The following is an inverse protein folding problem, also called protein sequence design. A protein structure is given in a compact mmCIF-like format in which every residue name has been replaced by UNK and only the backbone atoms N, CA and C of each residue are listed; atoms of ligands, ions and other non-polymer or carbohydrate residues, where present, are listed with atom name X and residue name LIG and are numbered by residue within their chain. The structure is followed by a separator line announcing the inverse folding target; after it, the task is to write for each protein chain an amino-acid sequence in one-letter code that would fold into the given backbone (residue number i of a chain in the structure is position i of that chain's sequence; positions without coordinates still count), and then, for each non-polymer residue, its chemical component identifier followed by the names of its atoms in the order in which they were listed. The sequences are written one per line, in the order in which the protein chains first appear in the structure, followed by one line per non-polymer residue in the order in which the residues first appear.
data_IF_563137009800
#
_entry.id   IF_563137009800
#
_cell.length_a   1.000
_cell.length_b   1.000
_cell.length_c   1.000
_cell.angle_alpha   90.00
_cell.angle_beta   90.00
_cell.angle_gamma   90.00
#
_symmetry.space_group_name_H-M   'P 1'
#
loop_
_entity.id
_entity.type
_entity.pdbx_description
1 polymer ?
#
# COMPACT_ATOMS: atom_id res chain seq x y z
N UNK A 1 22.37 -7.77 2.93
CA UNK A 1 22.16 -6.45 1.55
C UNK A 1 21.92 -7.11 0.38
N UNK A 2 23.43 -7.70 -0.27
CA UNK A 2 23.02 -8.48 -1.78
C UNK A 2 22.36 -9.25 -1.60
N UNK A 3 21.55 -10.08 -0.80
CA UNK A 3 20.57 -11.09 -1.15
C UNK A 3 19.40 -10.32 -1.65
N UNK A 4 18.82 -9.40 -0.88
CA UNK A 4 17.99 -8.90 -1.07
C UNK A 4 17.80 -7.64 -1.98
N UNK A 5 18.66 -6.93 -2.62
CA UNK A 5 19.06 -6.82 -3.75
C UNK A 5 18.92 -7.54 -5.42
N UNK A 6 19.27 -9.00 -4.73
CA UNK A 6 18.85 -10.30 -5.94
C UNK A 6 17.77 -10.53 -5.80
N UNK A 7 16.81 -10.71 -4.80
CA UNK A 7 15.50 -10.67 -4.79
C UNK A 7 15.01 -9.67 -5.18
N UNK A 8 15.42 -8.65 -4.88
CA UNK A 8 14.20 -7.72 -5.42
C UNK A 8 14.69 -7.59 -7.09
N UNK A 9 15.56 -7.81 -8.09
CA UNK A 9 15.76 -7.52 -9.18
C UNK A 9 15.12 -8.71 -9.58
N UNK A 10 15.32 -10.18 -8.98
CA UNK A 10 14.33 -11.59 -9.66
C UNK A 10 12.56 -10.95 -9.62
N UNK A 11 12.27 -10.71 -8.66
CA UNK A 11 10.87 -9.89 -8.66
C UNK A 11 10.38 -9.10 -9.64
N UNK A 12 11.53 -8.02 -9.98
CA UNK A 12 10.85 -6.97 -11.11
C UNK A 12 11.35 -7.74 -12.14
N UNK A 13 12.35 -8.48 -12.77
CA UNK A 13 11.87 -9.51 -13.85
C UNK A 13 11.18 -10.39 -13.91
N UNK A 14 10.74 -11.05 -13.10
CA UNK A 14 9.49 -12.10 -13.29
C UNK A 14 8.41 -10.84 -13.45
N UNK A 15 7.75 -9.52 -12.93
CA UNK A 15 6.95 -8.60 -13.40
C UNK A 15 7.22 -8.45 -14.83
N UNK A 16 8.44 -7.90 -15.18
CA UNK A 16 9.11 -7.76 -16.47
C UNK A 16 8.39 -8.70 -17.82
N UNK A 17 8.77 -9.98 -17.47
CA UNK A 17 8.82 -11.35 -18.32
C UNK A 17 7.06 -11.80 -18.63
N UNK A 18 6.00 -11.04 -17.36
CA UNK A 18 4.42 -11.53 -17.43
C UNK A 18 4.00 -10.59 -18.02
N UNK A 19 4.48 -9.05 -18.03
CA UNK A 19 4.02 -8.12 -18.38
C UNK A 19 4.45 -7.11 -19.67
N UNK A 20 5.94 -7.50 -19.76
CA UNK A 20 6.51 -6.68 -21.08
C UNK A 20 7.12 -5.72 -20.91
N UNK A 21 6.70 -4.72 -19.72
CA UNK A 21 7.07 -3.76 -19.17
C UNK A 21 7.80 -3.68 -17.84
N UNK A 22 8.55 -2.92 -17.35
CA UNK A 22 8.94 -2.96 -15.88
C UNK A 22 7.39 -1.91 -15.54
N UNK A 23 7.19 -1.95 -13.90
CA UNK A 23 6.01 -1.36 -13.21
C UNK A 23 6.45 0.16 -12.81
N UNK A 24 5.24 0.78 -13.21
CA UNK A 24 4.63 1.76 -12.97
C UNK A 24 5.77 2.55 -11.42
N UNK A 25 5.13 2.16 -10.49
CA UNK A 25 5.65 2.21 -9.55
C UNK A 25 5.89 0.85 -8.35
N UNK A 26 6.68 0.91 -6.97
CA UNK A 26 6.98 -0.07 -6.35
C UNK A 26 6.68 0.64 -4.82
N UNK A 27 6.09 -0.75 -4.68
CA UNK A 27 5.82 -0.84 -3.06
C UNK A 27 6.06 -2.42 -2.25
N UNK A 28 6.33 -2.30 -0.94
CA UNK A 28 6.46 -3.26 -0.29
C UNK A 28 5.61 -4.19 0.47
N UNK A 29 5.38 -5.38 0.44
CA UNK A 29 4.16 -6.12 1.11
C UNK A 29 4.63 -5.68 2.96
N UNK A 30 3.59 -5.31 3.73
CA UNK A 30 4.03 -5.08 4.84
C UNK A 30 4.55 -3.41 5.28
N UNK A 31 4.94 -3.09 4.18
CA UNK A 31 6.01 -2.00 3.88
C UNK A 31 7.03 -2.05 4.57
N UNK A 32 7.97 -3.83 4.27
CA UNK A 32 9.13 -3.80 4.06
C UNK A 32 10.23 -2.65 4.12
N UNK A 33 9.84 -2.34 2.58
CA UNK A 33 11.18 -1.58 1.88
C UNK A 33 11.54 -0.17 2.47
N UNK A 34 11.12 0.29 3.53
CA UNK A 34 11.13 1.37 4.23
C UNK A 34 11.69 1.34 5.38
N UNK A 35 12.18 -0.45 5.56
CA UNK A 35 12.82 -0.93 6.88
C UNK A 35 14.42 -0.09 6.52
N UNK A 36 15.31 0.14 7.37
CA UNK A 36 16.24 0.66 7.51
C UNK A 36 17.63 -0.39 6.80
N UNK A 37 17.80 0.14 5.68
CA UNK A 37 18.92 -0.46 5.63
C UNK A 37 18.45 -1.25 3.61
N UNK A 38 16.98 -1.60 4.27
CA UNK A 38 16.50 -2.24 2.83
C UNK A 38 15.89 -0.47 1.78
N UNK A 39 15.38 0.23 2.78
CA UNK A 39 15.19 1.46 1.94
C UNK A 39 16.71 1.92 1.16
N UNK A 40 17.56 2.02 1.52
CA UNK A 40 19.10 2.07 0.49
C UNK A 40 18.92 0.99 -0.92
N UNK A 41 18.71 0.04 -0.73
CA UNK A 41 19.05 -1.67 -1.42
C UNK A 41 17.92 -0.79 -2.84
N UNK A 42 16.47 -1.11 -2.03
CA UNK A 42 15.57 -0.58 -2.96
C UNK A 42 15.45 0.23 -3.63
N UNK A 43 16.25 1.60 -2.87
CA UNK A 43 16.02 2.86 -3.92
C UNK A 43 17.55 2.73 -4.73
N UNK A 44 18.99 1.91 -4.75
CA UNK A 44 19.67 1.99 -5.62
C UNK A 44 19.17 0.95 -6.80
N UNK A 45 18.39 0.15 -6.72
CA UNK A 45 18.00 -1.02 -7.66
C UNK A 45 16.35 -0.01 -8.57
N UNK A 46 15.92 0.58 -7.80
CA UNK A 46 14.83 0.98 -8.47
C UNK A 46 15.26 2.30 -9.76
N UNK A 47 15.86 3.10 -9.12
CA UNK A 47 16.92 3.62 -9.83
C UNK A 47 17.89 3.51 -10.83
N UNK A 48 18.06 2.46 -10.86
CA UNK A 48 19.29 1.73 -11.83
C UNK A 48 17.90 1.12 -13.54
N UNK A 49 16.98 0.75 -12.91
CA UNK A 49 16.07 -0.33 -13.34
C UNK A 49 15.30 0.74 -14.42
N UNK A 50 15.23 2.31 -13.59
CA UNK A 50 14.31 3.08 -13.89
C UNK A 50 12.98 3.25 -13.89
N UNK A 51 12.83 2.56 -12.57
CA UNK A 51 11.26 2.76 -12.09
C UNK A 51 11.19 4.12 -11.08
N UNK A 52 10.12 4.89 -11.48
CA UNK A 52 10.56 6.31 -11.19
C UNK A 52 9.58 6.57 -9.58
N UNK A 53 8.55 6.03 -9.55
CA UNK A 53 7.71 6.11 -8.33
C UNK A 53 7.55 5.31 -7.49
N UNK A 54 7.69 5.23 -5.95
CA UNK A 54 7.68 4.17 -4.96
C UNK A 54 6.91 4.95 -3.73
N UNK A 55 5.91 3.93 -3.53
CA UNK A 55 5.31 4.36 -1.77
C UNK A 55 6.24 4.54 -0.99
N UNK A 56 5.49 5.66 -0.23
CA UNK A 56 5.98 6.15 1.38
C UNK A 56 4.69 6.37 1.90
N UNK A 57 4.43 4.94 2.99
CA UNK A 57 3.16 4.95 3.75
C UNK A 57 3.48 5.99 5.23
N UNK A 58 3.74 7.12 4.94
CA UNK A 58 3.64 8.34 6.29
C UNK A 58 2.15 8.14 6.49
N UNK A 59 1.72 8.35 7.44
CA UNK A 59 0.51 8.40 7.63
C UNK A 59 -0.19 8.85 9.22
N UNK A 60 -1.00 10.20 9.49
CA UNK A 60 -0.79 10.46 10.66
C UNK A 60 -1.43 9.23 11.56
N UNK A 61 -1.36 8.60 12.78
CA UNK A 61 -1.95 7.70 13.50
C UNK A 61 -2.16 8.41 14.72
N UNK A 62 -3.69 8.16 15.25
CA UNK A 62 -4.07 8.75 16.32
C UNK A 62 -3.79 7.63 17.88
N UNK A 63 -3.66 8.58 18.73
CA UNK A 63 -3.32 7.47 19.69
C UNK A 63 -4.37 7.47 20.35
N UNK A 64 -5.66 7.63 19.84
CA UNK A 64 -7.20 7.37 20.31
C UNK A 64 -8.11 6.90 19.26
N UNK A 65 -7.46 6.07 18.83
CA UNK A 65 -8.79 5.54 18.02
C UNK A 65 -9.07 4.24 18.64
N UNK A 66 -10.56 3.80 18.73
CA UNK A 66 -11.33 3.31 19.34
C UNK A 66 -11.38 1.88 18.59
N UNK A 67 -10.63 2.15 17.31
CA UNK A 67 -11.28 1.09 15.82
C UNK A 67 -9.73 0.12 15.82
N UNK A 68 -8.62 0.26 16.89
CA UNK A 68 -7.48 -0.40 16.86
C UNK A 68 -6.56 -0.58 17.91
N UNK A 69 -6.14 -1.62 18.07
CA UNK A 69 -4.87 -2.35 19.08
C UNK A 69 -4.32 -0.99 19.13
N UNK A 70 -3.99 -1.51 21.15
CA UNK A 70 -2.29 -0.65 21.11
C UNK A 70 -1.06 -1.14 20.28
N UNK A 71 -1.38 -2.17 20.10
CA UNK A 71 -0.31 -2.80 18.95
C UNK A 71 -0.48 -2.41 17.17
N UNK A 72 -1.71 -2.42 16.89
CA UNK A 72 -1.80 -1.64 16.02
C UNK A 72 -1.03 -0.28 15.23
N UNK A 73 -1.62 0.74 16.55
CA UNK A 73 -1.53 1.73 16.63
C UNK A 73 0.49 1.78 16.66
N UNK A 74 1.33 0.92 17.95
CA UNK A 74 2.20 1.19 17.70
C UNK A 74 3.01 0.95 16.09
N UNK A 75 2.34 -0.13 15.45
CA UNK A 75 3.20 -0.52 14.69
C UNK A 75 3.05 0.46 13.41
N UNK A 76 1.95 1.09 13.04
CA UNK A 76 1.64 1.92 12.02
C UNK A 76 2.41 3.14 12.30
N UNK A 77 2.53 3.52 13.69
CA UNK A 77 3.79 4.98 14.10
C UNK A 77 5.11 4.22 13.54
N UNK A 78 5.47 3.47 13.88
CA UNK A 78 6.61 2.98 13.65
C UNK A 78 7.09 2.57 12.02
N UNK A 79 6.15 2.02 11.28
CA UNK A 79 5.96 2.27 9.96
C UNK A 79 5.77 3.82 9.33
N UNK A 80 5.00 4.84 9.61
CA UNK A 80 5.01 6.07 9.58
C UNK A 80 6.59 6.87 9.83
N UNK A 81 7.34 5.84 10.83
CA UNK A 81 8.31 7.01 11.16
C UNK A 81 9.48 6.66 10.17
N UNK A 82 9.83 5.16 9.95
CA UNK A 82 10.54 4.64 8.94
C UNK A 82 10.22 5.41 7.77
N UNK A 83 9.10 5.58 7.21
CA UNK A 83 8.71 6.18 5.83
C UNK A 83 9.12 7.76 5.95
N UNK A 84 9.25 8.17 6.84
CA UNK A 84 9.41 9.63 6.84
C UNK A 84 11.25 9.63 7.06
N UNK A 85 12.47 8.49 7.62
CA UNK A 85 13.40 8.79 7.54
C UNK A 85 13.52 8.17 5.76
N UNK A 86 12.74 7.04 5.36
CA UNK A 86 13.39 6.49 4.06
C UNK A 86 13.02 7.83 2.97
N UNK A 87 12.34 8.60 3.06
CA UNK A 87 11.99 9.81 1.87
C UNK A 87 13.50 10.69 1.29
N UNK A 88 13.88 10.87 2.74
CA UNK A 88 15.49 11.46 2.13
C UNK A 88 16.14 10.63 1.53
N UNK A 89 16.23 9.49 1.56
CA UNK A 89 17.13 8.28 0.78
C UNK A 89 15.97 8.17 -0.80
N UNK A 90 14.93 8.01 -0.69
CA UNK A 90 14.31 7.90 -2.02
C UNK A 90 14.82 9.22 -2.60
N UNK A 91 14.76 10.69 -2.11
CA UNK A 91 14.82 11.82 -3.03
C UNK A 91 16.18 11.96 -3.10
N UNK A 92 17.55 11.10 -2.56
CA UNK A 92 18.49 11.07 -2.55
C UNK A 92 18.96 10.79 -4.19
N UNK A 93 17.69 9.12 -4.36
CA UNK A 93 17.96 8.36 -5.46
C UNK A 93 17.32 8.80 -6.54
N UNK A 94 16.55 10.09 -6.69
CA UNK A 94 15.52 10.84 -7.69
C UNK A 94 14.54 10.24 -7.94
N UNK A 95 13.52 8.96 -6.84
CA UNK A 95 12.66 8.58 -6.81
C UNK A 95 11.34 9.31 -6.78
N UNK A 96 10.32 9.90 -7.42
CA UNK A 96 9.02 9.98 -6.90
C UNK A 96 8.05 9.43 -5.75
N UNK A 97 7.45 10.09 -5.08
CA UNK A 97 6.46 9.79 -4.01
C UNK A 97 5.47 10.73 -4.12
N UNK A 98 3.82 9.71 -4.01
CA UNK A 98 2.80 10.91 -3.58
C UNK A 98 2.60 11.60 -2.62
N UNK A 99 2.05 12.68 -2.85
CA UNK A 99 2.65 13.87 -1.30
C UNK A 99 1.64 13.71 0.01
N UNK A 100 1.14 12.72 0.04
CA UNK A 100 0.37 12.31 0.78
C UNK A 100 0.16 10.16 0.61
N UNK A 101 -0.20 9.73 1.75
CA UNK A 101 -0.42 8.33 2.04
C UNK A 101 -1.84 7.93 3.11
N UNK A 102 -2.62 7.21 2.53
CA UNK A 102 -3.97 6.93 3.45
C UNK A 102 -3.98 5.30 3.52
N UNK A 103 -4.62 5.17 4.63
CA UNK A 103 -5.63 3.60 4.09
C UNK A 103 -4.97 2.65 5.57
N UNK A 104 -3.91 2.74 6.52
CA UNK A 104 -3.17 2.13 7.06
C UNK A 104 -4.40 1.93 8.38
N UNK A 105 -5.33 3.33 8.60
CA UNK A 105 -6.14 3.13 9.38
C UNK A 105 -7.48 3.06 8.95
N UNK A 106 -7.48 2.69 7.88
CA UNK A 106 -8.90 2.55 6.84
C UNK A 106 -9.28 1.09 6.03
N UNK A 107 -8.38 0.15 7.39
CA UNK A 107 -8.64 -1.34 6.36
C UNK A 107 -9.41 -2.26 7.14
N UNK A 108 -10.27 -2.86 6.14
CA UNK A 108 -11.49 -3.94 6.24
C UNK A 108 -12.97 -2.56 6.59
N UNK A 109 -13.47 -2.84 7.55
CA UNK A 109 -14.73 -2.43 8.30
C UNK A 109 -14.68 -0.92 8.51
N UNK A 110 -13.31 -0.55 8.82
CA UNK A 110 -13.05 0.89 8.94
C UNK A 110 -12.84 2.35 7.66
N UNK A 111 -13.07 1.48 6.40
CA UNK A 111 -13.24 1.94 5.46
C UNK A 111 -14.69 2.07 5.28
N UNK A 112 -14.88 3.84 5.84
CA UNK A 112 -16.35 4.37 5.50
C UNK A 112 -16.07 5.40 4.79
N UNK A 113 -17.28 6.02 4.96
CA UNK A 113 -17.56 7.42 3.48
C UNK A 113 -17.05 8.49 5.01
N UNK A 114 -17.20 8.36 5.91
CA UNK A 114 -17.34 9.47 7.54
C UNK A 114 -15.27 9.46 7.44
N UNK A 115 -14.77 8.23 7.86
CA UNK A 115 -13.51 7.75 8.22
C UNK A 115 -12.61 8.57 7.24
N UNK A 116 -12.89 7.88 5.79
CA UNK A 116 -12.29 8.35 4.77
C UNK A 116 -12.28 9.97 4.23
N UNK A 117 -13.74 10.41 4.90
CA UNK A 117 -13.82 12.07 4.40
C UNK A 117 -13.20 12.56 5.52
N UNK A 118 -12.86 12.25 6.81
CA UNK A 118 -11.97 12.59 7.77
C UNK A 118 -10.53 13.39 7.69
N UNK A 119 -10.12 12.12 7.31
CA UNK A 119 -8.63 11.58 6.53
C UNK A 119 -8.14 12.61 5.18
N UNK A 120 -9.25 12.61 4.38
CA UNK A 120 -8.73 13.28 2.99
C UNK A 120 -9.32 15.05 3.53
N UNK A 121 -9.97 15.69 4.63
CA UNK A 121 -10.03 16.58 4.57
C UNK A 121 -9.25 17.13 5.91
N UNK A 122 -8.08 16.54 6.39
CA UNK A 122 -7.09 17.12 6.87
C UNK A 122 -6.10 16.87 6.12
N UNK A 123 -5.96 16.68 5.13
CA UNK A 123 -5.11 17.06 3.56
C UNK A 123 -5.19 18.80 3.22
N UNK A 124 -4.44 19.45 3.54
CA UNK A 124 -4.57 20.72 2.92
C UNK A 124 -3.19 20.68 1.99
N UNK A 125 -3.84 21.32 0.68
CA UNK A 125 -3.17 21.32 -0.58
C UNK A 125 -2.59 20.49 -1.01
N UNK A 126 -2.85 19.86 -1.32
CA UNK A 126 -2.40 18.01 -1.90
C UNK A 126 -3.00 17.87 -3.10
N UNK A 127 -2.21 17.63 -4.31
CA UNK A 127 -2.75 17.44 -5.60
C UNK A 127 -3.15 15.70 -5.67
N UNK A 128 -2.14 14.77 -4.97
CA UNK A 128 -2.14 13.36 -5.23
C UNK A 128 -2.26 12.74 -3.86
N UNK A 129 -2.88 11.97 -3.20
CA UNK A 129 -3.17 10.91 -2.16
C UNK A 129 -3.21 9.68 -2.78
N UNK A 130 -1.82 8.61 -2.48
CA UNK A 130 -1.82 7.64 -2.91
C UNK A 130 -3.01 6.58 -1.49
N UNK A 131 -4.51 5.82 -1.86
CA UNK A 131 -5.52 5.53 -0.94
C UNK A 131 -4.95 3.68 -0.89
N UNK A 132 -4.49 3.48 -0.28
CA UNK A 132 -3.82 1.63 0.22
C UNK A 132 -5.33 1.05 0.50
N UNK A 133 -5.58 -0.06 0.10
CA UNK A 133 -6.32 -0.70 -0.01
C UNK A 133 -6.19 -2.72 -0.54
N UNK A 134 -7.16 -3.26 0.41
CA UNK A 134 -7.14 -4.62 0.19
C UNK A 134 -8.39 -5.26 -0.27
N UNK A 135 -9.22 -5.01 -0.87
CA UNK A 135 -9.91 -5.54 -1.82
C UNK A 135 -9.95 -6.99 -2.36
N UNK A 136 -11.18 -7.64 -2.09
CA UNK A 136 -10.96 -9.45 -2.43
C UNK A 136 -11.96 -9.83 -2.14
N UNK A 137 -12.34 -11.56 -2.77
CA UNK A 137 -13.25 -12.26 -2.11
C UNK A 137 -11.93 -13.24 -0.83
N UNK A 138 -12.99 -13.51 0.17
CA UNK A 138 -12.47 -14.37 1.07
C UNK A 138 -12.07 -15.49 0.96
N UNK A 139 -10.89 -16.10 0.93
CA UNK A 139 -10.39 -17.35 0.41
C UNK A 139 -10.99 -18.30 1.51
N UNK A 140 -11.42 -19.36 1.44
CA UNK A 140 -11.71 -20.97 2.29
C UNK A 140 -10.68 -21.51 2.49
N UNK A 141 -10.16 -21.93 3.38
CA UNK A 141 -9.13 -22.88 3.83
C UNK A 141 -10.00 -24.35 3.53
N UNK A 142 -9.40 -25.19 2.74
CA UNK A 142 -9.95 -26.96 2.86
C UNK A 142 -8.74 -27.29 3.55
N UNK A 143 -9.25 -28.47 4.60
CA UNK A 143 -9.29 -29.37 5.01
C UNK A 143 -8.28 -30.43 4.60
N UNK A 144 -8.31 -30.91 3.05
CA UNK A 144 -7.26 -31.28 2.18
C UNK A 144 -6.23 -30.09 1.60
N UNK A 145 -4.86 -30.09 1.79
CA UNK A 145 -3.92 -28.81 1.68
C UNK A 145 -3.56 -28.81 0.15
N UNK A 146 -3.94 -29.62 -0.76
CA UNK A 146 -3.77 -29.41 -2.05
C UNK A 146 -4.90 -28.92 -2.84
N UNK A 147 -5.90 -28.61 -1.94
CA UNK A 147 -7.00 -27.73 -2.67
C UNK A 147 -6.62 -26.31 -1.97
N UNK A 148 -5.78 -25.78 -1.20
CA UNK A 148 -5.59 -24.46 -0.78
C UNK A 148 -4.96 -23.97 -1.72
N UNK A 149 -5.46 -23.17 -2.52
CA UNK A 149 -4.83 -21.58 -3.24
C UNK A 149 -3.83 -20.87 -2.20
N UNK A 150 -2.75 -20.94 -2.49
CA UNK A 150 -1.25 -20.36 -1.86
C UNK A 150 -1.33 -18.78 -2.42
N UNK A 151 -0.90 -17.94 -1.91
CA UNK A 151 -1.13 -16.68 -1.58
C UNK A 151 0.88 -16.60 -1.62
N UNK A 152 1.32 -15.62 -0.79
CA UNK A 152 2.48 -15.34 -0.41
C UNK A 152 2.59 -16.54 0.99
N UNK A 153 2.27 -17.74 0.49
CA UNK A 153 2.53 -18.48 1.85
C UNK A 153 1.81 -19.91 1.35
N UNK A 154 1.94 -20.62 2.36
CA UNK A 154 1.56 -22.37 2.44
C UNK A 154 -0.22 -22.35 2.67
N UNK A 155 -1.05 -22.06 1.86
CA UNK A 155 -2.91 -21.45 1.61
C UNK A 155 -3.08 -20.26 1.74
N UNK A 156 -4.45 -20.34 2.37
CA UNK A 156 -4.94 -19.38 2.64
C UNK A 156 -4.47 -19.09 4.59
N UNK A 157 -4.28 -17.73 4.38
CA UNK A 157 -3.45 -16.86 5.82
C UNK A 157 -4.82 -16.55 6.61
N UNK A 158 -4.94 -15.69 7.96
CA UNK A 158 -6.05 -14.97 8.27
C UNK A 158 -6.37 -13.82 7.55
N UNK A 159 -5.40 -13.32 6.85
CA UNK A 159 -5.41 -11.49 6.54
C UNK A 159 -6.17 -12.16 5.13
N UNK A 160 -6.16 -13.54 4.18
CA UNK A 160 -7.18 -13.85 2.63
C UNK A 160 -8.01 -14.08 3.55
N UNK A 161 -8.46 -15.01 4.67
CA UNK A 161 -9.73 -15.60 4.87
C UNK A 161 -10.75 -14.20 5.70
N UNK A 162 -10.21 -13.33 5.80
CA UNK A 162 -11.01 -11.88 6.01
C UNK A 162 -12.04 -11.39 5.48
N UNK A 163 -13.30 -11.61 5.94
CA UNK A 163 -14.33 -10.62 5.68
C UNK A 163 -14.37 -9.18 5.47
N UNK A 164 -12.97 -8.05 5.96
CA UNK A 164 -12.87 -7.33 5.96
C UNK A 164 -12.81 -7.12 4.18
N UNK A 165 -12.37 -8.61 3.68
CA UNK A 165 -11.34 -7.44 2.43
C UNK A 165 -13.04 -7.65 1.41
N UNK A 166 -14.06 -8.74 1.78
CA UNK A 166 -15.32 -8.44 0.68
C UNK A 166 -15.39 -6.91 0.88
N UNK A 167 -15.61 -6.74 2.27
CA UNK A 167 -16.74 -5.05 2.81
C UNK A 167 -15.78 -4.29 2.34
N UNK A 168 -14.82 -4.21 1.59
CA UNK A 168 -13.64 -3.31 1.10
C UNK A 168 -13.71 -3.07 0.10
N UNK A 169 -13.76 -4.37 -0.95
CA UNK A 169 -14.38 -4.36 -2.43
C UNK A 169 -16.09 -4.05 -2.39
N UNK A 170 -17.06 -4.57 -1.67
CA UNK A 170 -18.43 -3.93 -1.44
C UNK A 170 -18.26 -2.12 -1.34
N UNK A 171 -17.43 -1.56 -1.18
CA UNK A 171 -17.31 0.04 -0.72
C UNK A 171 -16.83 0.37 -1.63
N UNK A 172 -15.40 -0.25 -1.97
CA UNK A 172 -14.87 0.20 -4.14
C UNK A 172 -15.75 0.22 -4.82
N UNK A 173 -16.97 -0.43 -4.62
CA UNK A 173 -17.48 -0.38 -5.86
C UNK A 173 -19.10 -0.13 -6.10
N UNK A 174 -18.82 0.46 -4.86
CA UNK A 174 -20.60 1.02 -4.47
C UNK A 174 -20.81 2.46 -5.09
N UNK A 175 -22.15 2.87 -4.81
CA UNK A 175 -22.48 3.58 -6.19
C UNK A 175 -21.87 5.60 -5.17
N UNK A 176 -22.44 4.54 -3.67
CA UNK A 176 -21.86 5.76 -2.54
C UNK A 176 -20.36 6.20 -3.02
N UNK A 177 -19.49 5.47 -2.92
CA UNK A 177 -18.31 5.77 -2.75
C UNK A 177 -18.31 6.65 -4.44
N UNK A 178 -18.89 6.18 -5.18
CA UNK A 178 -18.29 6.62 -6.83
C UNK A 178 -19.12 7.79 -6.56
N UNK A 179 -20.68 7.82 -5.80
CA UNK A 179 -20.76 9.83 -5.99
C UNK A 179 -19.80 10.72 -4.98
N UNK A 180 -19.66 10.25 -3.58
CA UNK A 180 -18.69 10.62 -3.04
C UNK A 180 -17.56 11.29 -3.65
N UNK A 181 -16.59 10.22 -4.65
CA UNK A 181 -15.67 10.95 -5.10
C UNK A 181 -15.67 12.08 -6.99
N UNK A 182 -17.15 11.79 -6.79
CA UNK A 182 -17.50 13.21 -8.13
C UNK A 182 -18.06 14.05 -7.48
N UNK A 183 -18.80 14.32 -6.17
CA UNK A 183 -19.06 15.78 -5.46
C UNK A 183 -17.96 16.09 -5.02
N UNK A 184 -16.92 15.33 -4.49
CA UNK A 184 -15.80 16.34 -4.15
C UNK A 184 -14.83 16.39 -5.20
N UNK A 185 -14.61 16.07 -6.71
CA UNK A 185 -13.98 16.43 -7.68
C UNK A 185 -12.95 15.60 -7.49
N UNK A 186 -12.81 14.55 -6.88
CA UNK A 186 -11.54 13.73 -6.58
C UNK A 186 -11.71 13.16 -8.07
N UNK A 187 -10.18 12.87 -8.52
CA UNK A 187 -9.84 12.43 -9.70
C UNK A 187 -9.24 10.79 -9.81
N UNK A 188 -9.43 9.73 -10.34
CA UNK A 188 -8.56 8.18 -9.85
C UNK A 188 -7.75 8.54 -11.01
N UNK A 189 -7.22 8.22 -10.46
CA UNK A 189 -5.06 8.35 -11.42
C UNK A 189 -4.48 6.93 -11.13
N UNK A 190 -3.74 6.95 -11.57
CA UNK A 190 -2.76 5.65 -11.84
C UNK A 190 -1.33 6.32 -11.75
N UNK A 191 -0.40 5.70 -11.09
CA UNK A 191 0.90 5.79 -10.79
C UNK A 191 1.57 6.24 -12.36
N UNK A 192 1.47 5.49 -13.50
CA UNK A 192 1.53 6.35 -14.95
C UNK A 192 1.10 7.47 -15.47
N UNK A 193 -0.22 7.81 -14.88
CA UNK A 193 -0.73 8.97 -15.53
C UNK A 193 0.06 10.23 -14.67
N UNK A 194 0.66 10.03 -13.21
CA UNK A 194 1.55 10.96 -12.76
C UNK A 194 3.20 11.37 -13.40
N UNK A 195 2.98 11.18 -14.79
CA UNK A 195 4.64 11.24 -15.17
C UNK A 195 5.28 12.47 -15.05
#
# INVERSE_FOLDING_TARGET
MDEVEIELESQVNAFRDIFGTIPSHFDGHQHVHILPGIDVVVAKVLSRIGIKWIRVPEEHISETSCYMTESEINFYKEVSDQAVKAKEIFSSYNLKYTQKFIGMTLMGKNQTLASLDQLLSSVDNCDVVEFMVHPGHKIVKHDNEINNIAGCGVGPDLFSQSSDREYEMAFLTSDEFRHYLTERNYELLSFSDLS
#
